data_IF_545684819156
#
_entry.id   IF_545684819156
#
_cell.length_a   1.000
_cell.length_b   1.000
_cell.length_c   1.000
_cell.angle_alpha   90.00
_cell.angle_beta   90.00
_cell.angle_gamma   90.00
#
_symmetry.space_group_name_H-M   'P 1'
#
loop_
_entity.id
_entity.type
_entity.pdbx_description
1 polymer ?
#
# COMPACT_ATOMS: atom_id res chain seq x y z
N UNK A 1 -2.81 28.19 10.60
CA UNK A 1 -1.88 27.53 10.95
C UNK A 1 -1.64 26.40 9.52
N UNK A 2 -0.76 26.87 8.89
CA UNK A 2 -0.15 25.57 7.65
C UNK A 2 0.07 24.72 8.56
N UNK A 3 -0.81 23.21 8.01
CA UNK A 3 -0.17 21.97 8.43
C UNK A 3 0.56 21.74 6.95
N UNK A 4 2.04 21.49 7.28
CA UNK A 4 3.08 20.90 6.25
C UNK A 4 2.41 19.48 6.13
N UNK A 5 1.71 19.22 4.87
CA UNK A 5 1.60 18.34 4.25
C UNK A 5 3.14 17.37 3.62
N UNK A 6 3.69 17.16 4.92
CA UNK A 6 5.20 16.35 4.02
C UNK A 6 4.92 14.42 3.95
N UNK A 7 4.29 14.58 2.83
CA UNK A 7 4.52 13.39 2.14
C UNK A 7 4.32 13.32 0.58
N UNK A 8 5.45 13.38 -0.02
CA UNK A 8 5.35 13.45 -1.43
C UNK A 8 4.75 13.02 -2.08
N UNK A 9 3.63 13.40 -2.71
CA UNK A 9 2.61 13.17 -3.52
C UNK A 9 3.76 12.87 -5.25
N UNK A 10 3.89 11.28 -5.48
CA UNK A 10 4.02 11.13 -6.57
C UNK A 10 2.74 10.19 -6.96
N UNK A 11 1.86 11.08 -7.44
CA UNK A 11 1.19 10.38 -8.61
C UNK A 11 1.55 9.41 -9.21
N UNK A 12 0.94 8.02 -8.89
CA UNK A 12 1.20 6.37 -9.09
C UNK A 12 1.49 6.92 -10.47
N UNK A 13 2.85 6.98 -11.02
CA UNK A 13 2.91 7.07 -12.91
C UNK A 13 2.04 5.90 -13.34
N UNK A 14 1.13 6.03 -14.57
CA UNK A 14 0.79 4.80 -15.31
C UNK A 14 1.80 3.96 -15.65
N UNK A 15 3.01 4.39 -15.38
CA UNK A 15 4.11 3.83 -15.88
C UNK A 15 4.36 2.41 -14.84
N UNK A 16 3.46 2.34 -13.65
CA UNK A 16 3.56 0.77 -13.09
C UNK A 16 2.67 -0.72 -14.02
N UNK A 17 2.39 -0.40 -14.98
CA UNK A 17 3.16 -1.93 -16.10
C UNK A 17 4.10 -1.90 -16.12
N UNK A 18 5.09 -2.15 -15.43
CA UNK A 18 6.36 -2.75 -15.76
C UNK A 18 6.72 -4.43 -15.44
N UNK A 19 6.46 -5.08 -16.56
CA UNK A 19 6.85 -6.32 -16.38
C UNK A 19 6.08 -7.87 -15.23
N UNK A 20 4.95 -7.51 -15.05
CA UNK A 20 4.40 -8.75 -14.48
C UNK A 20 3.87 -7.63 -12.86
N UNK A 21 4.20 -6.39 -12.65
CA UNK A 21 4.17 -6.08 -11.61
C UNK A 21 2.46 -5.90 -11.06
N UNK A 22 1.85 -5.81 -10.03
CA UNK A 22 0.52 -5.55 -9.48
C UNK A 22 0.19 -4.97 -8.16
N UNK A 23 -0.96 -4.01 -8.47
CA UNK A 23 -1.50 -3.28 -6.91
C UNK A 23 -2.14 -4.22 -6.25
N UNK A 24 -2.32 -4.56 -5.42
CA UNK A 24 -3.54 -4.68 -3.98
C UNK A 24 -4.10 -3.72 -3.18
N UNK A 25 -4.76 -3.57 -2.55
CA UNK A 25 -5.37 -2.18 -1.60
C UNK A 25 -6.35 -2.90 -0.75
N UNK A 26 -6.08 -2.46 0.73
CA UNK A 26 -6.59 -3.27 1.97
C UNK A 26 -7.21 -1.50 2.27
N UNK A 27 -8.45 -1.66 3.12
CA UNK A 27 -8.70 -0.84 4.40
C UNK A 27 -8.63 -1.20 5.39
N UNK A 28 -8.16 -0.40 6.42
CA UNK A 28 -8.11 -0.16 7.95
C UNK A 28 -8.45 0.91 8.39
N UNK A 29 -8.37 0.48 10.06
CA UNK A 29 -8.42 1.67 10.92
C UNK A 29 -6.97 2.15 10.90
N UNK A 30 -6.33 3.33 11.48
CA UNK A 30 -5.18 4.09 11.61
C UNK A 30 -4.65 3.19 12.35
N UNK A 31 -5.23 2.20 14.17
CA UNK A 31 -4.17 1.82 14.54
C UNK A 31 -4.02 0.07 14.58
N UNK A 32 -4.53 -0.32 12.95
CA UNK A 32 -4.19 -1.68 12.71
C UNK A 32 -2.87 -1.14 11.62
N UNK A 33 -2.70 -0.58 10.98
CA UNK A 33 -2.05 -0.25 9.91
C UNK A 33 -0.64 -1.42 9.98
N UNK A 34 0.10 -1.18 11.17
CA UNK A 34 1.05 -2.21 10.97
C UNK A 34 0.86 -4.11 11.00
N UNK A 35 0.26 -4.42 11.75
CA UNK A 35 -0.76 -5.48 11.81
C UNK A 35 -1.08 -6.15 10.50
N UNK A 36 -1.98 -5.11 9.74
CA UNK A 36 -2.29 -5.25 8.31
C UNK A 36 -1.52 -5.66 7.54
N UNK A 37 -0.09 -4.72 7.57
CA UNK A 37 0.94 -5.00 6.52
C UNK A 37 1.71 -6.24 6.86
N UNK A 38 1.85 -6.68 7.94
CA UNK A 38 2.95 -7.53 8.25
C UNK A 38 1.87 -9.26 7.82
N UNK A 39 0.50 -8.92 7.98
CA UNK A 39 -0.05 -10.19 7.44
C UNK A 39 -0.32 -10.14 5.57
N UNK A 40 -0.04 -9.34 5.46
CA UNK A 40 -0.11 -9.05 3.67
C UNK A 40 0.98 -8.74 3.40
N UNK A 41 2.25 -8.79 3.56
CA UNK A 41 3.91 -9.92 3.39
C UNK A 41 3.54 -10.87 3.69
N UNK A 42 3.04 -11.96 4.41
CA UNK A 42 3.19 -12.98 4.83
C UNK A 42 2.19 -13.92 3.36
N UNK A 43 0.99 -13.31 2.77
CA UNK A 43 0.26 -13.69 2.34
C UNK A 43 1.02 -13.52 0.37
N UNK A 44 1.61 -12.08 0.90
CA UNK A 44 2.34 -11.86 -0.90
C UNK A 44 3.87 -12.94 -0.92
N UNK A 45 4.12 -13.39 0.23
CA UNK A 45 5.32 -14.06 0.21
C UNK A 45 5.02 -15.76 -0.25
N UNK A 46 3.75 -16.19 0.49
CA UNK A 46 2.86 -17.34 -0.07
C UNK A 46 2.54 -17.34 -1.44
N UNK A 47 2.17 -16.29 -1.91
CA UNK A 47 2.07 -16.53 -3.27
C UNK A 47 3.08 -15.76 -4.69
N UNK A 48 4.32 -16.05 -3.83
CA UNK A 48 5.35 -16.53 -4.72
C UNK A 48 5.81 -15.04 -5.53
N UNK A 49 5.67 -14.20 -4.76
CA UNK A 49 5.16 -12.95 -5.14
C UNK A 49 6.70 -11.73 -3.88
N UNK A 50 7.43 -11.06 -4.93
CA UNK A 50 8.31 -9.84 -4.80
C UNK A 50 7.39 -8.49 -3.86
N UNK A 51 7.38 -8.26 -2.90
CA UNK A 51 7.33 -6.83 -2.04
C UNK A 51 7.93 -5.40 -2.85
N UNK A 52 7.64 -4.91 -3.76
CA UNK A 52 8.21 -3.86 -4.40
C UNK A 52 7.85 -2.43 -2.98
N UNK A 53 6.75 -1.61 -2.83
CA UNK A 53 6.63 -0.85 -2.30
C UNK A 53 5.41 -0.87 -1.06
N UNK A 54 4.98 -0.28 -0.88
CA UNK A 54 4.16 -0.07 0.56
C UNK A 54 3.72 1.51 0.37
N UNK A 55 2.15 1.79 -0.18
CA UNK A 55 2.00 3.19 -0.07
C UNK A 55 0.94 3.32 1.27
N UNK A 56 0.82 4.02 2.13
CA UNK A 56 -0.43 4.26 3.07
C UNK A 56 -1.25 5.80 3.17
N UNK A 57 -2.08 5.77 2.89
CA UNK A 57 -3.17 6.93 2.31
C UNK A 57 -4.26 6.53 3.69
N UNK A 58 -4.37 7.72 4.25
CA UNK A 58 -5.06 8.45 5.37
C UNK A 58 -6.38 8.86 4.43
N UNK A 59 -7.27 8.69 4.88
CA UNK A 59 -8.79 8.71 4.21
C UNK A 59 -9.94 8.90 5.75
N UNK A 60 -10.73 10.00 5.60
CA UNK A 60 -11.92 9.93 6.27
C UNK A 60 -12.86 9.72 5.76
N UNK A 61 -13.86 8.67 7.00
CA UNK A 61 -14.61 8.15 5.84
C UNK A 61 -15.72 8.28 7.23
N UNK A 62 -16.79 9.24 7.29
CA UNK A 62 -17.68 9.79 8.10
C UNK A 62 -17.61 9.54 9.35
N UNK A 63 -16.40 9.95 9.34
CA UNK A 63 -15.54 10.49 10.73
C UNK A 63 -14.86 9.40 11.50
N UNK A 64 -14.40 8.41 10.72
CA UNK A 64 -13.62 7.62 10.91
C UNK A 64 -12.62 7.45 10.52
N UNK A 65 -11.70 7.54 11.38
CA UNK A 65 -10.09 7.41 10.72
C UNK A 65 -9.78 6.18 10.35
N UNK A 66 -9.74 5.92 8.65
CA UNK A 66 -9.44 4.96 8.07
C UNK A 66 -8.29 5.04 7.39
N UNK A 67 -7.24 4.15 6.60
CA UNK A 67 -6.36 4.04 6.19
C UNK A 67 -6.64 3.09 4.89
N UNK A 68 -6.10 3.75 3.64
CA UNK A 68 -5.57 2.81 2.63
C UNK A 68 -4.40 2.09 2.70
N UNK A 69 -3.66 1.13 2.35
CA UNK A 69 -2.54 0.18 2.08
C UNK A 69 -2.68 -0.13 0.53
N UNK A 70 -1.91 0.47 0.34
CA UNK A 70 -1.69 -0.49 -1.41
C UNK A 70 -0.31 -1.07 -1.43
N UNK A 71 0.03 -2.05 -2.21
CA UNK A 71 0.79 -2.77 -2.22
C UNK A 71 1.57 -2.93 -3.56
N UNK A 72 2.87 -2.76 -3.82
CA UNK A 72 2.94 -3.16 -4.92
C UNK A 72 4.15 -3.92 -4.76
N UNK A 73 3.63 -4.97 -5.75
CA UNK A 73 4.05 -6.73 -6.02
C UNK A 73 4.69 -6.68 -7.84
N UNK A 74 5.41 -7.86 -7.44
CA UNK A 74 6.02 -8.47 -8.91
C UNK A 74 6.20 -9.94 -8.51
N UNK A 75 6.24 -11.24 -9.68
CA UNK A 75 6.17 -11.80 -9.12
C UNK A 75 8.23 -12.10 -9.03
N UNK A 76 8.18 -13.60 -8.46
CA UNK A 76 9.75 -13.80 -7.74
C UNK A 76 10.64 -13.89 -9.15
N UNK A 77 11.95 -13.50 -9.80
CA UNK A 77 12.57 -14.00 -10.84
C UNK A 77 12.91 -15.63 -10.05
N UNK A 78 12.58 -16.78 -10.85
CA UNK A 78 13.29 -17.99 -10.74
C UNK A 78 14.59 -18.16 -10.94
#
# INVERSE_FOLDING_TARGET
MKIKKDIIKRESPDFWKWAGTSISSLICSETLIDEFIESEKQKIEKAERELLDIHVFNYEDGGYPMVNISFLTRPKQS
#
